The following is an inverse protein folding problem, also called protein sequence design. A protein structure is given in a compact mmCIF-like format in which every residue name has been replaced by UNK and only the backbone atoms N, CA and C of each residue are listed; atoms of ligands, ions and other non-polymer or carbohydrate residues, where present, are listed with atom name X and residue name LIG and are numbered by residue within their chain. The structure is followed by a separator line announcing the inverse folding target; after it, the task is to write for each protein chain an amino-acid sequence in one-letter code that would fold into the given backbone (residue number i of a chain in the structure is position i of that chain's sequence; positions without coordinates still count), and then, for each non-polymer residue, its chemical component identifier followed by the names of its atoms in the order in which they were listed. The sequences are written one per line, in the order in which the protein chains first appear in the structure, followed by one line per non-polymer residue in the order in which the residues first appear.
data_IF_316747225953
#
_entry.id   IF_316747225953
#
_cell.length_a   1.000
_cell.length_b   1.000
_cell.length_c   1.000
_cell.angle_alpha   90.00
_cell.angle_beta   90.00
_cell.angle_gamma   90.00
#
_symmetry.space_group_name_H-M   'P 1'
#
loop_
_entity.id
_entity.type
_entity.pdbx_description
1 polymer ?
#
# COMPACT_ATOMS: atom_id res chain seq x y z
N UNK A 1 65.55 31.63 -30.43
CA UNK A 1 65.00 32.19 -31.99
C UNK A 1 63.87 32.41 -32.27
N UNK A 2 63.47 33.19 -33.01
CA UNK A 2 63.25 34.02 -34.12
C UNK A 2 63.25 33.41 -34.99
N UNK A 3 61.77 33.66 -35.73
CA UNK A 3 60.93 35.07 -36.80
C UNK A 3 60.11 34.16 -37.17
N UNK A 4 59.51 35.41 -37.63
CA UNK A 4 57.49 35.35 -38.07
C UNK A 4 57.09 35.46 -39.77
N UNK A 5 56.30 35.38 -39.87
CA UNK A 5 55.91 36.61 -41.23
C UNK A 5 54.80 35.69 -41.90
N UNK A 6 53.43 36.18 -41.96
CA UNK A 6 52.99 37.27 -43.03
C UNK A 6 51.54 37.47 -43.47
N UNK A 7 50.74 37.73 -42.69
CA UNK A 7 49.80 38.81 -43.62
C UNK A 7 48.72 37.99 -44.89
N UNK A 8 47.80 38.01 -45.40
CA UNK A 8 47.10 38.51 -46.45
C UNK A 8 45.37 37.62 -46.90
N UNK A 9 44.42 37.84 -46.44
CA UNK A 9 43.73 39.06 -47.15
C UNK A 9 42.23 38.70 -47.13
N UNK A 10 41.74 40.12 -46.46
CA UNK A 10 39.99 40.24 -46.76
C UNK A 10 39.51 40.17 -48.04
N UNK A 11 38.67 39.01 -47.43
CA UNK A 11 37.27 39.33 -48.29
C UNK A 11 36.10 39.19 -47.66
N UNK A 12 35.91 40.44 -47.26
CA UNK A 12 33.75 40.34 -47.05
C UNK A 12 33.38 40.31 -48.05
N UNK A 13 32.21 38.91 -47.70
CA UNK A 13 30.82 38.85 -48.28
C UNK A 13 29.74 39.22 -47.48
N UNK A 14 29.37 40.48 -47.78
CA UNK A 14 27.83 40.84 -47.37
C UNK A 14 26.76 39.22 -47.69
N UNK A 15 26.63 38.62 -46.36
CA UNK A 15 24.98 37.74 -46.94
C UNK A 15 24.28 38.98 -45.97
N UNK A 16 23.34 38.55 -47.00
CA UNK A 16 21.91 39.45 -46.63
C UNK A 16 21.27 38.94 -45.68
N UNK A 17 21.01 39.56 -44.56
CA UNK A 17 20.08 39.63 -43.25
C UNK A 17 18.75 39.24 -43.34
N UNK A 18 18.31 38.30 -44.47
CA UNK A 18 17.02 38.03 -44.45
C UNK A 18 17.02 36.25 -44.03
N UNK A 19 18.22 35.55 -44.59
CA UNK A 19 18.14 34.31 -44.08
C UNK A 19 18.63 34.07 -42.54
N UNK A 20 19.10 35.01 -41.65
CA UNK A 20 19.14 34.55 -41.03
C UNK A 20 17.98 34.95 -39.72
N UNK A 21 17.31 35.79 -39.97
CA UNK A 21 15.86 35.90 -38.87
C UNK A 21 14.97 34.37 -39.12
N UNK A 22 15.16 34.23 -40.24
CA UNK A 22 14.12 33.22 -40.72
C UNK A 22 14.38 31.67 -39.99
N UNK A 23 15.62 31.63 -39.61
CA UNK A 23 16.52 30.44 -38.76
C UNK A 23 16.66 30.83 -37.56
N UNK A 24 16.26 32.06 -36.85
CA UNK A 24 16.08 32.25 -35.74
C UNK A 24 14.78 32.53 -35.09
N UNK A 25 13.69 32.57 -35.74
CA UNK A 25 12.28 32.21 -35.68
C UNK A 25 12.17 30.76 -35.65
N UNK A 26 12.84 29.71 -36.70
CA UNK A 26 12.23 28.36 -36.22
C UNK A 26 13.32 27.86 -35.29
N UNK A 27 14.66 28.51 -34.87
CA UNK A 27 15.16 28.08 -33.45
C UNK A 27 14.18 28.46 -32.08
N UNK A 28 13.19 29.81 -32.43
CA UNK A 28 13.06 29.91 -31.17
C UNK A 28 11.94 28.99 -31.37
N UNK A 29 11.11 28.71 -31.76
CA UNK A 29 9.68 27.96 -32.51
C UNK A 29 10.04 26.31 -31.76
N UNK A 30 11.16 26.19 -32.20
CA UNK A 30 11.53 24.39 -32.04
C UNK A 30 12.11 24.64 -30.10
N UNK A 31 12.53 25.53 -29.86
CA UNK A 31 12.82 25.24 -28.12
C UNK A 31 11.61 25.67 -27.73
N UNK A 32 10.50 26.55 -28.06
CA UNK A 32 9.22 27.07 -27.50
C UNK A 32 8.71 25.65 -27.45
N UNK A 33 8.72 25.06 -28.93
CA UNK A 33 7.88 23.14 -28.78
C UNK A 33 8.29 22.28 -27.51
N UNK A 34 10.16 22.58 -27.58
CA UNK A 34 10.60 21.06 -27.17
C UNK A 34 10.14 21.91 -25.23
N UNK A 35 10.23 23.24 -24.75
CA UNK A 35 9.83 23.51 -23.47
C UNK A 35 8.71 23.29 -23.29
N UNK A 36 7.81 23.60 -23.60
CA UNK A 36 6.04 23.13 -23.75
C UNK A 36 6.18 21.22 -23.39
N UNK A 37 7.11 20.58 -24.28
CA UNK A 37 7.29 19.17 -24.42
C UNK A 37 7.58 18.80 -23.28
N UNK A 38 8.73 19.57 -22.43
CA UNK A 38 9.22 19.51 -21.63
C UNK A 38 8.17 19.27 -20.50
N UNK A 39 8.11 20.68 -20.29
CA UNK A 39 6.70 21.06 -19.64
C UNK A 39 5.64 19.99 -19.14
N UNK A 40 5.08 19.56 -20.28
CA UNK A 40 4.28 18.13 -20.41
C UNK A 40 4.64 17.35 -19.82
N UNK A 41 5.99 17.21 -19.61
CA UNK A 41 6.83 15.81 -19.42
C UNK A 41 7.27 16.08 -17.77
N UNK A 42 7.70 17.34 -17.63
CA UNK A 42 7.89 17.57 -16.21
C UNK A 42 6.89 17.79 -15.43
N UNK A 43 5.56 18.51 -16.07
CA UNK A 43 4.07 18.61 -14.90
C UNK A 43 3.19 17.81 -15.48
N UNK A 44 3.20 17.29 -16.85
CA UNK A 44 2.10 16.40 -17.04
C UNK A 44 2.10 14.77 -16.19
N UNK A 45 3.15 14.35 -15.68
CA UNK A 45 2.84 13.22 -14.18
C UNK A 45 2.06 14.21 -13.28
N UNK A 46 1.28 14.67 -13.68
CA UNK A 46 0.45 14.93 -12.57
C UNK A 46 -0.13 13.32 -12.12
N UNK A 47 -0.01 12.98 -10.70
CA UNK A 47 -0.74 12.02 -10.34
C UNK A 47 -1.99 11.85 -11.43
N UNK A 48 -2.19 10.50 -11.90
CA UNK A 48 -3.41 10.34 -12.63
C UNK A 48 -4.48 9.49 -11.48
N UNK A 49 -4.00 9.36 -10.65
CA UNK A 49 -4.67 8.79 -9.02
C UNK A 49 -5.62 9.88 -8.49
N UNK A 50 -7.17 9.44 -8.61
CA UNK A 50 -8.31 10.02 -7.99
C UNK A 50 -8.01 10.81 -6.61
N UNK A 51 -8.29 12.12 -6.09
CA UNK A 51 -8.38 12.34 -4.98
C UNK A 51 -8.55 11.18 -3.71
N UNK A 52 -10.31 11.00 -4.16
CA UNK A 52 -10.91 10.35 -3.18
C UNK A 52 -10.68 8.71 -2.81
N UNK A 53 -9.99 8.50 -4.39
CA UNK A 53 -9.14 6.53 -4.07
C UNK A 53 -7.77 7.01 -3.38
N UNK A 54 -7.15 8.09 -3.80
CA UNK A 54 -5.59 8.23 -2.95
C UNK A 54 -5.93 8.56 -1.18
N UNK A 55 -7.25 9.21 -1.12
CA UNK A 55 -7.66 9.42 0.08
C UNK A 55 -7.77 8.46 1.26
N UNK A 56 -8.73 7.25 0.45
CA UNK A 56 -8.74 5.78 0.73
C UNK A 56 -7.70 4.58 1.02
N UNK A 57 -7.21 4.68 0.24
CA UNK A 57 -5.85 3.79 0.26
C UNK A 57 -4.76 4.58 1.33
N UNK A 58 -4.91 5.76 1.33
CA UNK A 58 -4.34 6.41 2.53
C UNK A 58 -4.70 5.87 4.06
N UNK A 59 -6.18 6.22 4.11
CA UNK A 59 -6.48 5.53 5.29
C UNK A 59 -6.51 4.55 5.50
N UNK A 60 -6.43 3.58 4.57
CA UNK A 60 -6.02 2.39 4.76
C UNK A 60 -4.91 1.70 5.31
N UNK A 61 -4.12 2.17 5.00
CA UNK A 61 -2.29 2.45 5.91
C UNK A 61 -2.83 1.76 7.28
N UNK A 62 -3.25 3.32 8.12
CA UNK A 62 -3.62 3.36 8.90
C UNK A 62 -4.66 2.20 9.46
N UNK A 63 -5.38 1.64 8.81
CA UNK A 63 -6.55 0.34 9.18
C UNK A 63 -5.96 -0.40 9.44
N UNK A 64 -4.95 -0.88 8.49
CA UNK A 64 -4.14 -2.12 8.72
C UNK A 64 -3.04 -2.31 9.63
N UNK A 65 -2.43 -0.65 10.32
CA UNK A 65 -1.96 -0.64 11.62
C UNK A 65 -2.71 -1.17 12.68
N UNK A 66 -3.60 -0.55 12.78
CA UNK A 66 -4.49 -0.17 13.49
C UNK A 66 -5.32 -2.34 13.93
N UNK A 67 -5.16 -2.85 12.58
CA UNK A 67 -5.66 -3.79 13.03
C UNK A 67 -4.23 -5.08 13.87
N UNK A 68 -2.95 -4.71 12.95
CA UNK A 68 -1.90 -5.28 13.31
C UNK A 68 -1.50 -5.12 15.37
N UNK A 69 -2.32 -3.63 15.71
CA UNK A 69 -1.91 -3.15 17.30
C UNK A 69 -3.25 -4.06 17.66
N UNK A 70 -4.07 -4.31 17.10
CA UNK A 70 -5.68 -4.72 17.68
C UNK A 70 -5.01 -6.07 17.93
N UNK A 71 -4.49 -7.01 16.97
CA UNK A 71 -3.89 -8.76 17.12
C UNK A 71 -3.02 -8.26 18.27
N UNK A 72 -1.89 -7.73 18.14
CA UNK A 72 -1.23 -7.84 19.27
C UNK A 72 -1.75 -7.47 20.29
N UNK A 73 -2.95 -7.07 20.93
CA UNK A 73 -3.64 -7.51 22.51
C UNK A 73 -4.42 -8.46 22.53
N UNK A 74 -4.71 -8.76 21.01
CA UNK A 74 -5.40 -10.14 20.92
C UNK A 74 -4.32 -11.39 21.72
N UNK A 75 -2.97 -11.06 21.05
CA UNK A 75 -2.19 -12.19 21.78
C UNK A 75 -1.78 -12.18 22.99
N UNK A 76 -1.64 -10.72 23.48
CA UNK A 76 -1.49 -10.37 25.19
C UNK A 76 -2.26 -10.87 25.77
N UNK A 77 -3.22 -11.18 25.57
CA UNK A 77 -4.79 -11.88 26.18
C UNK A 77 -4.41 -13.03 26.07
N UNK A 78 -4.83 -14.15 24.96
CA UNK A 78 -4.48 -15.44 25.32
C UNK A 78 -2.77 -16.06 26.13
N UNK A 79 -1.71 -14.85 25.72
CA UNK A 79 -0.42 -15.10 26.47
C UNK A 79 -0.52 -14.78 28.19
N UNK A 80 -1.42 -13.83 28.67
CA UNK A 80 -2.11 -13.74 29.79
C UNK A 80 -2.71 -14.90 30.56
N UNK A 81 -3.40 -16.02 29.49
CA UNK A 81 -3.83 -17.22 30.26
C UNK A 81 -3.32 -18.31 29.89
N UNK A 82 -2.12 -18.33 29.05
CA UNK A 82 -1.18 -19.72 29.12
C UNK A 82 -1.55 -20.14 28.07
N UNK A 83 -2.11 -19.68 27.31
CA UNK A 83 -2.86 -20.47 25.88
C UNK A 83 -1.74 -19.89 24.38
N UNK A 84 -0.21 -19.80 24.41
CA UNK A 84 0.65 -19.71 23.92
C UNK A 84 0.41 -20.02 22.53
N UNK A 85 -0.53 -20.91 21.79
CA UNK A 85 -0.76 -21.17 20.71
C UNK A 85 -1.80 -20.29 20.22
N UNK A 86 -2.56 -19.83 20.67
CA UNK A 86 -3.69 -18.70 20.14
C UNK A 86 -2.77 -17.38 20.56
N UNK A 87 -1.69 -17.21 21.63
CA UNK A 87 -0.92 -15.98 21.28
C UNK A 87 -0.31 -15.95 20.38
N UNK A 88 0.29 -17.10 19.91
CA UNK A 88 1.56 -16.83 18.46
C UNK A 88 0.54 -16.91 16.80
N UNK A 89 -1.07 -17.31 16.96
CA UNK A 89 -1.86 -17.43 16.14
C UNK A 89 -1.85 -15.62 16.07
N UNK A 90 -2.47 -15.09 16.96
CA UNK A 90 -2.57 -13.60 16.98
C UNK A 90 -1.43 -12.75 16.43
N UNK A 91 -0.09 -12.95 16.83
CA UNK A 91 1.38 -12.37 17.04
C UNK A 91 1.25 -12.42 15.47
N UNK A 92 1.29 -13.93 14.83
CA UNK A 92 1.41 -13.90 13.27
C UNK A 92 0.43 -12.94 12.23
N UNK A 93 -0.69 -12.79 13.05
CA UNK A 93 -1.75 -12.29 12.43
C UNK A 93 -1.47 -10.54 12.27
N UNK A 94 -0.80 -10.15 13.37
CA UNK A 94 -0.37 -9.01 13.82
C UNK A 94 0.57 -8.41 12.75
N UNK A 95 1.62 -9.52 12.38
CA UNK A 95 2.92 -9.39 11.59
C UNK A 95 2.19 -8.94 10.29
N UNK A 96 1.03 -10.36 9.51
CA UNK A 96 0.75 -9.99 8.39
C UNK A 96 0.14 -8.91 8.29
N UNK A 97 -1.18 -8.49 8.76
CA UNK A 97 -1.50 -6.83 8.99
C UNK A 97 -0.55 -5.83 8.86
N UNK A 98 0.52 -5.74 9.75
CA UNK A 98 2.00 -5.03 9.34
C UNK A 98 2.25 -4.83 7.90
N UNK A 99 2.32 -5.76 7.54
CA UNK A 99 2.80 -6.19 5.57
C UNK A 99 1.74 -5.64 4.63
N UNK A 100 0.37 -6.22 5.24
CA UNK A 100 -0.83 -5.75 4.44
C UNK A 100 -0.34 -3.83 4.28
N UNK A 101 -0.23 -3.03 5.54
CA UNK A 101 0.14 -1.51 5.75
C UNK A 101 1.10 -1.30 5.00
N UNK A 102 1.90 -2.05 4.37
CA UNK A 102 3.49 -1.47 4.50
C UNK A 102 2.95 -1.89 2.29
N UNK A 103 2.21 -2.90 2.10
CA UNK A 103 1.96 -2.79 0.41
C UNK A 103 1.16 -1.90 0.20
N UNK A 104 -0.11 -1.27 0.76
CA UNK A 104 -0.55 0.48 0.41
C UNK A 104 0.20 1.10 0.92
N UNK A 105 0.98 1.12 1.18
CA UNK A 105 2.10 2.26 1.68
C UNK A 105 3.10 2.61 0.37
N UNK A 106 3.96 1.36 0.12
CA UNK A 106 4.55 1.29 -1.44
C UNK A 106 3.68 0.91 -2.41
N UNK A 107 2.31 0.98 -2.30
CA UNK A 107 1.28 1.25 -3.76
C UNK A 107 1.51 2.70 -4.19
N UNK A 108 1.25 3.23 -2.77
CA UNK A 108 0.83 4.76 -3.14
C UNK A 108 2.32 5.47 -3.36
N UNK A 109 3.36 5.26 -2.98
CA UNK A 109 4.69 5.78 -3.14
C UNK A 109 4.75 5.39 -4.72
N UNK A 110 5.24 4.01 -5.15
CA UNK A 110 5.33 3.25 -6.89
C UNK A 110 3.83 4.35 -8.11
N UNK A 111 3.02 4.89 -7.42
CA UNK A 111 1.83 5.60 -7.86
C UNK A 111 2.75 6.89 -7.82
N UNK A 112 3.86 7.53 -7.34
CA UNK A 112 3.89 8.98 -6.97
C UNK A 112 3.07 9.55 -6.15
N UNK A 113 2.28 8.97 -5.04
CA UNK A 113 1.69 9.99 -4.15
C UNK A 113 2.49 10.31 -3.24
N UNK A 114 1.82 10.94 -2.34
CA UNK A 114 2.28 11.40 -0.94
C UNK A 114 1.59 10.77 -0.05
N UNK A 115 2.07 9.75 0.86
CA UNK A 115 1.99 9.25 2.17
C UNK A 115 1.63 10.29 3.18
N UNK A 116 0.46 10.27 4.06
CA UNK A 116 0.58 10.76 5.11
C UNK A 116 -0.11 9.90 6.36
N UNK A 117 0.78 9.41 7.05
CA UNK A 117 0.70 8.49 8.19
C UNK A 117 0.12 9.36 9.69
N UNK A 118 -1.13 8.97 10.14
CA UNK A 118 -2.11 8.90 10.60
C UNK A 118 -1.90 8.61 12.45
N UNK A 119 -2.62 8.90 13.59
CA UNK A 119 -2.69 7.99 14.34
C UNK A 119 -2.91 6.94 14.61
N UNK A 120 -2.27 5.79 15.37
CA UNK A 120 -3.18 5.20 15.76
C UNK A 120 -3.77 4.50 16.87
N UNK A 121 -5.70 4.45 16.74
CA UNK A 121 -6.33 4.29 17.80
C UNK A 121 -5.51 3.42 18.92
N UNK A 122 -5.89 3.44 20.23
CA UNK A 122 -5.31 2.18 21.31
C UNK A 122 -6.46 1.06 21.51
N UNK A 123 -6.11 0.15 20.74
CA UNK A 123 -7.25 -1.04 21.01
C UNK A 123 -8.23 -1.02 22.03
N UNK A 124 -9.30 -1.56 22.54
CA UNK A 124 -10.74 -1.40 23.58
C UNK A 124 -11.63 -2.41 23.03
N UNK A 125 -11.02 -3.52 22.67
CA UNK A 125 -11.97 -4.96 22.77
C UNK A 125 -12.61 -4.90 24.00
N UNK A 126 -14.20 -5.19 24.00
CA UNK A 126 -14.52 -5.71 24.97
C UNK A 126 -14.65 -7.11 25.04
N UNK A 127 -13.92 -7.39 25.95
CA UNK A 127 -13.00 -8.85 26.60
C UNK A 127 -13.76 -9.40 27.39
N UNK A 128 -14.22 -10.84 27.55
CA UNK A 128 -14.73 -11.43 28.96
C UNK A 128 -14.69 -12.59 28.64
N UNK A 129 -14.47 -13.64 27.46
CA UNK A 129 -13.75 -14.60 27.75
C UNK A 129 -13.26 -15.01 26.20
N UNK A 130 -12.50 -16.25 25.80
CA UNK A 130 -11.89 -16.55 24.14
C UNK A 130 -12.06 -16.32 23.40
N UNK A 131 -13.94 -16.95 23.80
CA UNK A 131 -14.71 -16.73 22.04
C UNK A 131 -14.73 -15.39 22.11
N UNK A 132 -15.09 -14.21 23.30
CA UNK A 132 -15.15 -12.76 22.55
C UNK A 132 -13.88 -12.32 21.57
N UNK A 133 -12.85 -12.99 21.55
CA UNK A 133 -11.47 -12.31 21.20
C UNK A 133 -11.71 -12.91 19.75
N UNK A 134 -11.87 -13.93 19.51
CA UNK A 134 -12.31 -14.72 18.18
C UNK A 134 -13.31 -13.94 17.74
N UNK A 135 -14.59 -13.42 18.17
CA UNK A 135 -15.84 -12.66 17.20
C UNK A 135 -15.37 -11.44 17.01
N UNK A 136 -14.13 -11.46 18.08
CA UNK A 136 -13.92 -9.62 17.96
C UNK A 136 -13.16 -9.57 16.19
N UNK A 137 -12.11 -11.02 16.59
CA UNK A 137 -11.32 -10.72 14.86
C UNK A 137 -12.26 -10.79 14.29
N UNK A 138 -13.31 -11.80 13.88
CA UNK A 138 -13.98 -12.00 12.98
C UNK A 138 -14.83 -10.41 12.65
N UNK A 139 -15.64 -9.80 13.22
CA UNK A 139 -15.85 -8.84 13.56
C UNK A 139 -15.22 -7.17 12.75
N UNK A 140 -13.55 -7.74 13.01
CA UNK A 140 -12.82 -6.72 12.59
C UNK A 140 -12.51 -7.06 10.92
N UNK A 141 -12.66 -8.24 10.91
CA UNK A 141 -11.96 -8.76 9.53
C UNK A 141 -13.51 -8.41 8.26
N UNK A 142 -14.47 -8.79 8.75
CA UNK A 142 -15.58 -8.60 8.03
C UNK A 142 -15.55 -6.36 7.94
N UNK A 143 -15.03 -5.47 9.14
CA UNK A 143 -15.15 -4.56 8.90
C UNK A 143 -14.16 -3.50 7.81
N UNK A 144 -13.03 -4.66 7.63
CA UNK A 144 -11.98 -4.44 6.90
C UNK A 144 -12.33 -4.50 5.29
N UNK A 145 -12.59 -5.70 5.43
CA UNK A 145 -13.71 -6.28 3.73
C UNK A 145 -14.43 -5.24 3.72
N UNK A 146 -15.31 -4.14 4.50
CA UNK A 146 -16.25 -3.41 3.98
C UNK A 146 -15.53 -2.31 3.57
N UNK A 147 -14.35 -2.01 3.60
CA UNK A 147 -13.14 -0.68 3.54
C UNK A 147 -12.41 -0.94 2.31
N UNK A 148 -12.12 -2.34 1.98
CA UNK A 148 -11.62 -2.51 0.78
C UNK A 148 -12.46 -2.55 -0.33
N UNK A 149 -13.11 -3.07 0.14
CA UNK A 149 -14.76 -2.99 -1.10
C UNK A 149 -15.32 -1.68 -1.02
N UNK A 150 -14.84 -0.58 -0.74
CA UNK A 150 -15.45 0.70 -0.65
C UNK A 150 -14.23 1.05 -1.43
N UNK A 151 -12.51 1.32 -1.60
CA UNK A 151 -12.24 1.85 -2.41
C UNK A 151 -12.23 1.00 -3.56
N UNK A 152 -12.31 -0.15 -3.69
CA UNK A 152 -12.56 -0.53 -5.09
C UNK A 152 -13.38 -0.43 -5.90
N UNK A 153 -14.49 -0.14 -5.35
CA UNK A 153 -15.43 1.12 -5.54
C UNK A 153 -15.44 2.04 -6.24
N UNK A 154 -14.50 2.74 -4.97
CA UNK A 154 -14.36 4.34 -5.50
C UNK A 154 -13.21 4.46 -7.01
N UNK A 155 -12.04 3.13 -6.97
CA UNK A 155 -11.46 2.73 -7.92
C UNK A 155 -12.15 2.77 -9.16
N UNK A 156 -13.34 1.92 -9.15
CA UNK A 156 -14.02 1.48 -10.12
C UNK A 156 -14.93 2.54 -11.05
N UNK A 157 -15.54 3.32 -10.05
CA UNK A 157 -16.28 4.92 -10.33
C UNK A 157 -15.67 5.60 -11.34
N UNK A 158 -14.20 5.86 -11.00
CA UNK A 158 -12.99 6.75 -11.75
C UNK A 158 -12.46 5.61 -13.16
N UNK A 159 -12.36 4.10 -13.49
CA UNK A 159 -11.91 3.79 -13.87
C UNK A 159 -10.50 3.40 -13.69
N UNK A 160 -9.62 4.00 -12.33
CA UNK A 160 -8.44 3.48 -11.75
C UNK A 160 -8.36 1.47 -12.19
N UNK A 161 -7.98 1.37 -13.36
CA UNK A 161 -7.78 -0.05 -13.11
C UNK A 161 -6.08 -0.59 -12.20
N UNK A 162 -5.66 0.06 -12.29
CA UNK A 162 -4.19 -0.07 -11.69
C UNK A 162 -4.97 -0.43 -10.28
N UNK A 163 -5.35 0.49 -9.52
CA UNK A 163 -6.07 0.19 -8.39
C UNK A 163 -6.82 -0.72 -8.42
N UNK A 164 -7.73 -0.93 -9.21
CA UNK A 164 -8.43 -2.22 -8.93
C UNK A 164 -7.62 -3.70 -8.93
N UNK A 165 -6.84 -3.85 -9.74
CA UNK A 165 -6.20 -4.93 -10.16
C UNK A 165 -5.08 -5.07 -8.73
N UNK A 166 -4.34 -3.92 -8.07
CA UNK A 166 -3.91 -3.95 -6.75
C UNK A 166 -4.97 -4.66 -5.61
N UNK A 167 -5.77 -4.17 -5.92
CA UNK A 167 -6.98 -4.49 -4.77
C UNK A 167 -7.33 -5.99 -4.89
N UNK A 168 -7.61 -6.45 -6.26
CA UNK A 168 -8.06 -7.70 -6.22
C UNK A 168 -7.50 -8.74 -5.47
N UNK A 169 -5.80 -8.45 -5.17
CA UNK A 169 -5.44 -9.37 -4.13
C UNK A 169 -6.35 -9.68 -3.12
N UNK A 170 -6.38 -7.93 -2.66
CA UNK A 170 -6.93 -7.94 -0.86
C UNK A 170 -8.12 -8.10 -0.94
N UNK A 171 -8.81 -8.55 -2.42
CA UNK A 171 -10.32 -8.53 -1.88
C UNK A 171 -10.63 -10.62 -1.59
N UNK A 172 -9.57 -10.63 -2.24
CA UNK A 172 -8.98 -12.17 -2.49
C UNK A 172 -8.91 -12.74 -0.84
N UNK A 173 -7.98 -12.09 -0.35
CA UNK A 173 -6.67 -11.84 0.80
C UNK A 173 -8.26 -11.81 2.12
N UNK A 174 -8.88 -10.99 1.94
CA UNK A 174 -10.21 -11.00 3.15
C UNK A 174 -11.07 -12.39 3.42
N UNK A 175 -11.19 -12.72 1.94
CA UNK A 175 -12.01 -13.31 1.72
C UNK A 175 -11.58 -15.28 3.11
N UNK A 176 -10.26 -15.16 2.56
CA UNK A 176 -9.18 -16.29 3.57
C UNK A 176 -8.94 -15.82 5.01
N UNK A 177 -8.95 -14.46 5.22
CA UNK A 177 -8.86 -14.20 6.72
C UNK A 177 -10.72 -14.15 7.05
N UNK A 178 -11.21 -13.87 6.90
CA UNK A 178 -13.05 -13.97 7.09
C UNK A 178 -13.16 -15.72 7.35
N UNK A 179 -12.83 -16.77 6.22
CA UNK A 179 -12.81 -17.87 6.77
C UNK A 179 -11.61 -18.49 7.63
N UNK A 180 -10.45 -17.81 8.13
CA UNK A 180 -9.75 -18.95 9.07
C UNK A 180 -10.38 -18.14 10.54
N UNK A 181 -10.93 -16.93 10.39
CA UNK A 181 -11.37 -16.22 11.77
C UNK A 181 -13.03 -17.82 11.85
N UNK A 182 -13.81 -17.44 11.18
CA UNK A 182 -14.58 -18.45 11.38
C UNK A 182 -14.46 -19.79 11.72
N UNK A 183 -13.40 -20.07 10.90
CA UNK A 183 -12.73 -21.84 11.20
C UNK A 183 -12.51 -21.99 12.87
N UNK A 184 -11.57 -20.74 13.12
CA UNK A 184 -11.17 -21.00 14.55
C UNK A 184 -12.09 -20.54 15.90
N UNK A 185 -13.45 -19.90 15.26
CA UNK A 185 -14.98 -19.64 16.18
C UNK A 185 -15.53 -21.00 16.07
N UNK A 186 -15.45 -21.57 14.94
CA UNK A 186 -15.76 -23.87 15.18
C UNK A 186 -15.25 -24.27 15.83
N UNK A 187 -13.59 -23.99 15.69
CA UNK A 187 -13.48 -25.15 16.30
C UNK A 187 -12.89 -24.87 17.84
N UNK A 188 -13.41 -23.59 18.24
CA UNK A 188 -13.43 -23.34 19.60
C UNK A 188 -14.64 -23.32 20.20
N UNK A 189 -15.78 -23.70 19.44
CA UNK A 189 -17.16 -23.80 20.18
C UNK A 189 -17.06 -25.92 20.33
N UNK A 190 -16.29 -26.53 18.90
CA UNK A 190 -16.30 -27.89 19.03
C UNK A 190 -15.47 -28.46 20.58
N UNK A 191 -14.33 -27.62 20.85
CA UNK A 191 -12.81 -27.82 21.65
C UNK A 191 -12.66 -27.46 22.67
N UNK A 192 -13.07 -25.94 22.69
CA UNK A 192 -12.72 -24.77 24.01
C UNK A 192 -13.74 -25.32 24.68
N UNK A 193 -14.28 -26.18 25.36
CA UNK A 193 -15.13 -26.26 26.58
C UNK A 193 -14.27 -27.26 27.44
N UNK A 194 -13.78 -28.18 26.72
CA UNK A 194 -13.02 -29.45 27.85
C UNK A 194 -11.68 -28.95 27.84
N UNK A 195 -10.72 -28.82 28.86
CA UNK A 195 -9.63 -28.70 28.77
C UNK A 195 -8.25 -29.16 28.20
N UNK A 196 -8.57 -30.13 28.17
CA UNK A 196 -7.81 -31.48 26.97
C UNK A 196 -8.23 -31.63 25.72
N UNK A 197 -9.16 -30.73 25.05
CA UNK A 197 -9.68 -30.65 24.17
C UNK A 197 -8.88 -29.06 23.71
N UNK A 198 -9.28 -28.18 24.59
CA UNK A 198 -8.27 -26.53 24.72
C UNK A 198 -6.82 -26.72 24.10
N UNK A 199 -6.42 -27.28 24.71
CA UNK A 199 -5.18 -27.96 24.93
C UNK A 199 -4.67 -28.44 23.94
N UNK A 200 -5.25 -29.57 23.26
CA UNK A 200 -4.53 -29.96 21.73
C UNK A 200 -4.99 -28.47 20.98
N UNK A 201 -6.36 -28.02 20.68
CA UNK A 201 -6.32 -27.16 20.13
C UNK A 201 -5.01 -25.91 20.12
N UNK A 202 -4.88 -25.26 21.26
CA UNK A 202 -3.82 -24.51 21.89
C UNK A 202 -2.39 -25.00 20.86
N UNK A 203 -2.31 -26.65 20.94
CA UNK A 203 -0.66 -27.17 20.47
C UNK A 203 -1.02 -26.93 18.84
N UNK A 204 -2.08 -27.38 18.31
CA UNK A 204 -2.34 -27.26 16.66
C UNK A 204 -2.20 -25.58 16.31
N UNK A 205 -2.70 -24.33 17.08
CA UNK A 205 -2.44 -23.25 16.72
C UNK A 205 -0.63 -23.14 17.10
N UNK A 206 -0.27 -23.40 17.88
CA UNK A 206 1.24 -23.35 17.92
C UNK A 206 2.17 -23.87 16.61
N UNK A 207 2.13 -24.52 16.06
CA UNK A 207 2.48 -24.75 14.85
C UNK A 207 2.34 -24.00 13.85
N UNK A 208 1.58 -22.99 13.54
CA UNK A 208 1.72 -21.78 12.58
C UNK A 208 2.59 -20.94 12.80
N UNK A 209 2.79 -20.90 11.21
CA UNK A 209 4.32 -20.09 10.55
C UNK A 209 4.23 -18.93 9.96
N UNK A 210 4.27 -17.92 10.30
CA UNK A 210 4.29 -16.65 9.03
C UNK A 210 5.23 -16.98 8.04
N UNK A 211 4.39 -16.84 6.98
CA UNK A 211 4.23 -16.36 5.73
C UNK A 211 4.26 -15.27 5.22
N UNK A 212 5.23 -14.40 4.31
CA UNK A 212 5.22 -13.45 3.60
C UNK A 212 4.17 -12.93 2.79
N UNK A 213 3.75 -11.97 2.49
CA UNK A 213 2.20 -11.59 1.38
C UNK A 213 2.81 -12.20 0.02
N UNK A 214 2.30 -12.66 -0.93
CA UNK A 214 2.63 -13.27 -1.91
C UNK A 214 2.15 -11.70 -3.02
N UNK A 215 1.62 -11.03 -2.67
CA UNK A 215 1.80 -9.88 -3.76
C UNK A 215 3.20 -9.34 -3.93
N UNK A 216 3.73 -9.00 -5.20
CA UNK A 216 4.91 -8.48 -5.09
C UNK A 216 4.71 -7.06 -6.14
N UNK A 217 5.03 -5.77 -5.87
CA UNK A 217 4.52 -4.41 -6.38
C UNK A 217 5.60 -4.00 -7.36
#
# INVERSE_FOLDING_TARGET
EFYPIHTKGKRKRNFTGLTQVKNDGIRILVIALFYEQFKIIKYGRKSIMDKTVHKLLNQQINKEFYSAYLYLEFSNYFKSKGLDGFANWYMIQAQEERDHAMLFYTYLQNQNQTVTLESIDKPDPSISCHMDVLKAGLTHEEYVTGLINNIYSAAYDVKDFRTMQFLDWFVKEQGEEETKANDLISKMELFGTDPKSLYMLNQELAARVYTAPSLVL
#
